data_IF_650569486971
#
_entry.id   IF_650569486971
#
_cell.length_a   1.000
_cell.length_b   1.000
_cell.length_c   1.000
_cell.angle_alpha   90.00
_cell.angle_beta   90.00
_cell.angle_gamma   90.00
#
_symmetry.space_group_name_H-M   'P 1'
#
loop_
_entity.id
_entity.type
_entity.pdbx_description
1 polymer ?
#
# COMPACT_ATOMS: atom_id res chain seq x y z
N UNK A 1 63.53 -47.27 11.55
CA UNK A 1 62.94 -47.85 10.71
C UNK A 1 61.34 -47.53 11.15
N UNK A 2 60.90 -46.56 11.39
CA UNK A 2 59.66 -45.79 11.88
C UNK A 2 58.42 -45.61 11.09
N UNK A 3 57.58 -46.12 11.42
CA UNK A 3 56.40 -46.04 10.06
C UNK A 3 55.64 -45.28 11.28
N UNK A 4 55.45 -43.98 10.68
CA UNK A 4 54.10 -42.82 10.97
C UNK A 4 52.64 -43.61 9.79
N UNK A 5 51.79 -43.69 11.00
CA UNK A 5 50.37 -44.18 10.61
C UNK A 5 49.93 -42.36 10.96
N UNK A 6 49.07 -42.39 8.92
CA UNK A 6 48.67 -41.30 9.13
C UNK A 6 46.81 -41.60 9.33
N UNK A 7 46.31 -40.92 10.44
CA UNK A 7 45.09 -40.81 11.04
C UNK A 7 44.58 -39.80 9.62
N UNK A 8 43.27 -40.08 9.35
CA UNK A 8 42.37 -39.58 8.45
C UNK A 8 41.26 -39.34 9.22
N UNK A 9 40.95 -38.46 9.59
CA UNK A 9 39.52 -37.89 10.53
C UNK A 9 38.42 -37.64 9.05
N UNK A 10 37.70 -38.51 9.04
CA UNK A 10 36.30 -38.06 8.06
C UNK A 10 35.51 -37.18 8.76
N UNK A 11 35.21 -35.58 8.76
CA UNK A 11 34.37 -34.93 9.67
C UNK A 11 33.22 -35.06 8.38
N UNK A 12 32.27 -35.91 8.92
CA UNK A 12 30.64 -35.72 8.49
C UNK A 12 30.01 -34.72 8.80
N UNK A 13 29.96 -33.63 7.93
CA UNK A 13 28.70 -32.62 7.87
C UNK A 13 27.63 -33.27 8.44
N UNK A 14 26.97 -32.82 9.53
CA UNK A 14 25.66 -33.26 9.52
C UNK A 14 24.74 -32.01 9.06
N UNK A 15 23.79 -32.18 7.98
CA UNK A 15 23.03 -31.22 7.45
C UNK A 15 22.00 -31.16 8.57
N UNK A 16 22.06 -30.25 9.22
CA UNK A 16 20.64 -30.27 10.05
C UNK A 16 19.57 -30.11 9.20
N UNK A 17 19.10 -30.82 9.25
CA UNK A 17 17.51 -30.43 8.13
C UNK A 17 16.71 -29.68 9.01
N UNK A 18 16.70 -28.60 8.28
CA UNK A 18 16.01 -27.83 9.20
C UNK A 18 13.87 -28.02 9.22
N UNK A 19 13.58 -28.05 10.47
CA UNK A 19 12.03 -28.74 10.72
C UNK A 19 11.65 -27.50 9.84
N UNK A 20 9.91 -27.93 9.31
CA UNK A 20 8.97 -27.36 9.03
C UNK A 20 8.72 -26.12 9.79
N UNK A 21 8.52 -25.06 10.22
CA UNK A 21 8.08 -23.97 10.93
C UNK A 21 7.08 -24.31 11.32
N UNK A 22 6.93 -24.04 12.82
CA UNK A 22 5.20 -24.39 13.31
C UNK A 22 4.49 -23.28 12.77
N UNK A 23 3.26 -23.81 12.39
CA UNK A 23 2.23 -22.90 12.30
C UNK A 23 2.49 -21.56 12.85
N UNK A 24 1.74 -20.82 11.68
CA UNK A 24 1.86 -18.84 12.67
C UNK A 24 0.80 -19.16 13.51
N UNK A 25 0.44 -18.10 14.72
CA UNK A 25 -0.75 -17.74 15.39
C UNK A 25 -1.53 -16.62 14.34
N UNK A 26 -2.74 -17.58 15.24
CA UNK A 26 -3.88 -16.85 14.59
C UNK A 26 -4.17 -15.54 15.33
N UNK A 27 -5.47 -14.45 14.59
CA UNK A 27 -5.61 -13.37 15.81
C UNK A 27 -7.42 -13.97 15.86
N UNK A 28 -7.95 -13.07 16.96
CA UNK A 28 -9.39 -13.36 17.30
C UNK A 28 -10.57 -12.82 16.17
N UNK A 29 -9.87 -12.24 15.50
CA UNK A 29 -10.58 -11.43 14.14
C UNK A 29 -10.09 -10.39 13.56
N UNK A 30 -10.69 -9.71 12.63
CA UNK A 30 -10.06 -8.48 11.80
C UNK A 30 -10.20 -7.35 12.54
N UNK A 31 -9.19 -7.14 13.78
CA UNK A 31 -9.34 -6.05 14.65
C UNK A 31 -8.20 -5.30 14.49
N UNK A 32 -9.07 -4.14 14.38
CA UNK A 32 -7.87 -2.60 13.97
C UNK A 32 -8.03 -1.53 15.36
N UNK A 33 -7.18 -0.76 15.72
CA UNK A 33 -7.64 0.52 16.21
C UNK A 33 -7.26 1.82 15.21
N UNK A 34 -8.42 2.85 15.82
CA UNK A 34 -7.67 3.82 14.98
C UNK A 34 -7.15 5.06 15.76
N UNK A 35 -5.92 5.49 15.63
CA UNK A 35 -5.37 6.48 16.59
C UNK A 35 -4.99 7.85 15.80
N UNK A 36 -4.88 8.92 16.97
CA UNK A 36 -4.01 10.19 16.00
C UNK A 36 -2.62 10.00 16.85
N UNK A 37 -1.59 10.79 16.17
CA UNK A 37 -0.64 11.37 16.20
C UNK A 37 -0.43 12.62 16.98
N UNK A 38 -1.25 13.06 17.45
CA UNK A 38 -1.42 14.07 18.78
C UNK A 38 -1.00 15.00 18.15
N UNK A 39 -1.20 15.69 16.99
CA UNK A 39 -1.16 17.22 15.89
C UNK A 39 -2.09 17.63 15.90
N UNK A 40 -2.66 18.20 16.83
CA UNK A 40 -4.33 18.72 17.25
C UNK A 40 -4.49 19.97 16.37
N UNK A 41 -5.39 20.02 15.93
CA UNK A 41 -5.81 21.86 15.57
C UNK A 41 -7.29 21.49 15.90
N UNK A 42 -8.12 22.67 15.33
CA UNK A 42 -9.15 23.20 16.15
C UNK A 42 -10.24 22.14 15.60
N UNK A 43 -9.75 21.69 13.93
CA UNK A 43 -10.79 20.04 13.01
C UNK A 43 -10.32 19.16 13.76
N UNK A 44 -9.92 19.20 14.76
CA UNK A 44 -8.51 17.59 14.96
C UNK A 44 -8.02 17.11 14.59
N UNK A 45 -7.09 16.13 14.51
CA UNK A 45 -5.58 15.51 14.24
C UNK A 45 -5.58 15.55 13.01
N UNK A 46 -4.33 16.65 12.62
CA UNK A 46 -3.85 16.32 11.13
C UNK A 46 -3.67 14.91 10.56
N UNK A 47 -2.87 14.21 11.56
CA UNK A 47 -2.70 12.68 10.93
C UNK A 47 -3.43 11.99 12.06
N UNK A 48 -4.35 11.56 11.51
CA UNK A 48 -4.80 10.13 11.81
C UNK A 48 -5.13 9.01 11.21
N UNK A 49 -5.25 7.50 11.68
CA UNK A 49 -5.30 6.64 10.65
C UNK A 49 -5.81 5.27 11.61
N UNK A 50 -6.24 3.87 11.12
CA UNK A 50 -6.51 2.95 11.53
C UNK A 50 -4.84 2.14 11.27
N UNK A 51 -4.94 1.27 12.00
CA UNK A 51 -3.78 0.24 11.76
C UNK A 51 -4.12 -0.62 10.62
N UNK A 52 -5.33 -0.65 10.25
CA UNK A 52 -5.28 -1.52 9.22
C UNK A 52 -4.76 -1.45 7.86
N UNK A 53 -5.53 -0.01 7.03
CA UNK A 53 -5.32 -0.10 5.74
C UNK A 53 -4.19 1.44 5.33
N UNK A 54 -4.17 1.99 6.71
CA UNK A 54 -3.23 2.96 6.68
C UNK A 54 -1.72 2.36 6.56
N UNK A 55 -0.86 2.93 5.83
CA UNK A 55 -0.42 4.08 5.41
C UNK A 55 -0.67 4.32 3.73
N UNK A 56 -0.65 5.46 2.88
CA UNK A 56 -0.74 5.54 1.66
C UNK A 56 0.48 4.72 1.38
N UNK A 57 1.59 4.65 1.31
CA UNK A 57 3.02 3.72 0.92
C UNK A 57 3.54 2.77 1.06
N UNK A 58 2.48 1.82 1.29
CA UNK A 58 2.82 0.73 1.17
C UNK A 58 1.78 -0.10 0.27
N UNK A 59 1.99 -0.84 -0.49
CA UNK A 59 1.48 -1.05 -1.94
C UNK A 59 2.35 -2.19 -2.66
N UNK A 60 1.66 -3.45 -3.05
CA UNK A 60 0.56 -3.53 -2.86
C UNK A 60 -0.03 -4.19 -1.37
N UNK A 61 -1.11 -3.99 -1.06
CA UNK A 61 -1.91 -4.84 0.37
C UNK A 61 -2.88 -5.84 0.30
N UNK A 62 -3.17 -6.06 -1.60
CA UNK A 62 -3.85 -7.32 -1.73
C UNK A 62 -3.87 -7.88 -3.17
N UNK A 63 -4.03 -9.07 -3.37
CA UNK A 63 -3.70 -9.71 -4.64
C UNK A 63 -4.57 -10.70 -4.71
N UNK A 64 -5.41 -10.84 -5.90
CA UNK A 64 -6.30 -11.77 -6.49
C UNK A 64 -5.17 -12.81 -6.73
N UNK A 65 -5.61 -14.04 -6.55
CA UNK A 65 -4.68 -15.30 -6.97
C UNK A 65 -5.83 -16.20 -7.81
N UNK A 66 -5.69 -15.73 -9.44
CA UNK A 66 -6.93 -16.95 -10.23
C UNK A 66 -6.82 -18.29 -10.21
N UNK A 67 -5.44 -18.91 -9.91
CA UNK A 67 -5.66 -20.03 -9.50
C UNK A 67 -5.78 -20.95 -8.49
N UNK A 68 -6.11 -20.13 -7.47
CA UNK A 68 -7.22 -20.75 -6.39
C UNK A 68 -8.46 -20.07 -6.07
N UNK A 69 -8.48 -19.16 -7.08
CA UNK A 69 -10.08 -18.11 -6.77
C UNK A 69 -10.11 -17.19 -5.26
N UNK A 70 -8.90 -16.79 -4.90
CA UNK A 70 -8.71 -15.95 -3.79
C UNK A 70 -8.00 -14.56 -3.72
N UNK A 71 -8.38 -13.72 -2.97
CA UNK A 71 -8.07 -12.92 -2.61
C UNK A 71 -7.10 -12.88 -1.24
N UNK A 72 -5.43 -12.97 -1.40
CA UNK A 72 -4.77 -12.43 -0.27
C UNK A 72 -5.09 -10.75 0.00
N UNK A 73 -4.82 -10.46 1.45
CA UNK A 73 -4.51 -9.21 1.64
C UNK A 73 -3.89 -9.45 3.16
N UNK A 74 -3.13 -8.26 3.36
CA UNK A 74 -2.34 -7.74 4.69
C UNK A 74 -2.98 -6.78 5.41
N UNK A 75 -3.00 -6.75 6.22
CA UNK A 75 -3.54 -5.24 7.20
C UNK A 75 -2.34 -5.25 8.30
N UNK A 76 -2.72 -4.31 8.92
CA UNK A 76 -2.00 -4.12 10.46
C UNK A 76 -3.05 -4.37 11.33
N UNK A 77 -3.47 -4.99 12.37
CA UNK A 77 -4.16 -4.96 13.31
C UNK A 77 -3.78 -5.07 14.94
N UNK A 78 -4.65 -5.30 15.77
CA UNK A 78 -4.18 -5.20 17.03
C UNK A 78 -4.83 -6.17 17.75
N UNK A 79 -4.27 -6.80 19.14
CA UNK A 79 -5.11 -8.14 19.97
C UNK A 79 -5.96 -7.55 20.46
N UNK A 80 -6.05 -6.91 21.11
CA UNK A 80 -7.67 -6.84 22.13
C UNK A 80 -7.85 -5.23 22.17
N UNK A 81 -7.63 -4.41 21.41
CA UNK A 81 -7.59 -2.62 20.67
C UNK A 81 -7.09 -2.03 21.45
N UNK A 82 -5.83 -2.68 21.88
CA UNK A 82 -4.24 -2.01 22.55
C UNK A 82 -3.76 -1.40 21.24
N UNK A 83 -2.76 -0.50 21.86
CA UNK A 83 -1.59 0.23 21.11
C UNK A 83 -0.40 -0.37 20.64
N UNK A 84 -0.91 -1.59 19.92
CA UNK A 84 0.41 -2.50 19.72
C UNK A 84 -0.04 -3.54 18.15
N UNK A 85 0.95 -2.86 16.96
CA UNK A 85 0.98 -3.64 15.97
C UNK A 85 1.03 -5.19 15.57
N UNK A 86 -0.10 -5.76 14.94
CA UNK A 86 0.00 -7.10 14.39
C UNK A 86 0.05 -7.00 12.84
N UNK A 87 1.27 -7.22 12.27
CA UNK A 87 1.19 -7.82 10.68
C UNK A 87 0.33 -8.84 10.35
N UNK A 88 -0.30 -8.73 9.99
CA UNK A 88 -1.72 -9.78 10.09
C UNK A 88 -2.02 -9.91 8.30
N UNK A 89 -2.21 -11.37 7.72
CA UNK A 89 -2.22 -11.85 6.48
C UNK A 89 -3.94 -12.67 6.82
N UNK A 90 -4.77 -12.20 5.92
CA UNK A 90 -6.37 -12.49 5.43
C UNK A 90 -6.33 -13.33 3.99
N UNK A 91 -7.31 -14.14 4.04
CA UNK A 91 -7.73 -14.16 2.59
C UNK A 91 -9.43 -14.28 1.94
N UNK A 92 -9.82 -13.80 1.29
CA UNK A 92 -11.21 -14.49 0.80
C UNK A 92 -11.56 -14.86 -0.54
N UNK A 93 -12.08 -16.09 -0.03
CA UNK A 93 -12.19 -17.13 -1.37
C UNK A 93 -13.51 -17.03 -2.11
N UNK A 94 -13.54 -16.82 -3.33
CA UNK A 94 -14.42 -16.22 -4.06
C UNK A 94 -15.61 -17.37 -4.22
N UNK A 95 -15.23 -18.44 -4.34
CA UNK A 95 -16.14 -19.74 -4.46
C UNK A 95 -17.30 -19.68 -3.29
N UNK A 96 -16.29 -19.46 -1.66
CA UNK A 96 -17.39 -20.23 -1.24
C UNK A 96 -17.87 -18.79 0.27
N UNK A 97 -17.38 -17.35 -0.67
CA UNK A 97 -17.47 -15.99 -0.02
C UNK A 97 -17.54 -15.93 1.53
N UNK A 98 -16.44 -16.62 2.14
CA UNK A 98 -15.67 -17.01 3.47
C UNK A 98 -14.33 -15.97 3.42
N UNK A 99 -14.23 -15.76 4.67
CA UNK A 99 -12.66 -15.10 4.87
C UNK A 99 -12.17 -16.13 5.40
N UNK A 100 -10.91 -16.43 5.62
CA UNK A 100 -9.99 -17.21 6.63
C UNK A 100 -9.63 -16.51 7.98
N UNK A 101 -9.88 -17.01 9.00
CA UNK A 101 -9.06 -16.23 10.51
C UNK A 101 -8.08 -15.68 9.94
N UNK A 102 -7.48 -14.36 10.62
CA UNK A 102 -6.25 -14.10 9.75
C UNK A 102 -5.17 -14.58 10.96
N UNK A 103 -3.91 -14.86 10.01
CA UNK A 103 -2.86 -14.98 10.71
C UNK A 103 -1.85 -14.17 10.73
N UNK A 104 -1.19 -14.19 12.06
CA UNK A 104 0.23 -13.40 12.52
C UNK A 104 1.06 -13.37 11.64
N UNK A 105 1.51 -12.75 10.79
CA UNK A 105 2.92 -12.79 10.45
C UNK A 105 4.10 -12.48 11.00
N UNK A 106 3.99 -11.46 11.13
CA UNK A 106 4.96 -10.68 11.94
C UNK A 106 4.23 -10.08 13.66
N UNK A 107 4.73 -10.12 14.49
CA UNK A 107 4.40 -9.10 15.86
C UNK A 107 5.47 -8.02 15.74
N UNK A 108 4.95 -6.61 16.21
CA UNK A 108 5.85 -5.62 16.48
C UNK A 108 6.03 -5.03 17.36
N UNK A 109 5.72 -5.87 18.40
CA UNK A 109 5.83 -5.02 19.72
C UNK A 109 7.19 -4.71 20.20
N UNK A 110 6.66 -3.51 21.16
CA UNK A 110 5.84 -2.67 21.51
C UNK A 110 4.93 -1.77 20.65
N UNK A 111 5.41 -1.90 19.44
CA UNK A 111 4.72 -0.83 18.44
C UNK A 111 3.25 -0.59 18.03
N UNK A 112 3.31 0.70 18.15
CA UNK A 112 1.54 0.78 17.36
C UNK A 112 1.79 1.92 16.03
N UNK A 113 2.73 1.86 15.69
CA UNK A 113 2.80 3.48 14.40
C UNK A 113 2.48 1.92 13.03
N UNK A 114 1.56 2.68 12.50
CA UNK A 114 1.03 2.17 11.29
C UNK A 114 2.46 2.30 10.42
N UNK A 115 3.30 3.16 10.27
CA UNK A 115 4.22 2.70 9.34
C UNK A 115 5.23 1.87 9.10
N UNK A 116 5.00 0.57 9.98
CA UNK A 116 5.69 -0.43 10.21
C UNK A 116 4.72 -1.85 9.49
N UNK A 117 3.20 -1.12 8.72
CA UNK A 117 2.24 -2.06 8.36
C UNK A 117 3.10 -3.05 7.35
N UNK A 118 2.36 -4.30 6.56
CA UNK A 118 3.02 -5.03 5.77
C UNK A 118 2.40 -4.44 4.78
N UNK A 119 3.47 -5.06 3.35
CA UNK A 119 2.57 -5.18 1.80
C UNK A 119 2.82 -6.65 1.40
N UNK A 120 1.97 -7.02 0.34
CA UNK A 120 2.21 -8.53 -0.50
C UNK A 120 2.48 -8.48 -2.16
N UNK A 121 2.90 -9.60 -2.12
CA UNK A 121 2.83 -9.80 -3.16
C UNK A 121 3.00 -11.27 -3.52
N UNK A 122 2.81 -12.04 -4.66
CA UNK A 122 2.38 -13.09 -4.88
C UNK A 122 3.33 -13.49 -6.13
N UNK A 123 4.28 -14.42 -6.02
CA UNK A 123 5.31 -15.13 -7.24
C UNK A 123 4.67 -16.16 -8.00
N UNK A 124 5.34 -16.49 -9.20
CA UNK A 124 4.47 -17.88 -10.27
C UNK A 124 3.96 -18.55 -10.19
N UNK A 125 5.05 -19.15 -8.88
CA UNK A 125 4.92 -20.61 -8.00
C UNK A 125 3.48 -20.59 -6.90
N UNK A 126 2.94 -19.21 -6.68
CA UNK A 126 2.26 -19.34 -6.00
C UNK A 126 2.53 -18.82 -4.16
N UNK A 127 3.62 -18.49 -4.00
CA UNK A 127 4.04 -17.87 -3.21
C UNK A 127 3.82 -16.87 -2.52
N UNK A 128 3.46 -17.25 -1.26
CA UNK A 128 3.32 -15.49 -1.13
C UNK A 128 4.33 -14.99 -0.31
N UNK A 129 4.34 -13.81 -0.61
CA UNK A 129 5.70 -12.81 -0.14
C UNK A 129 5.24 -11.68 0.93
N UNK A 130 5.56 -11.54 2.43
CA UNK A 130 5.04 -10.66 3.04
C UNK A 130 6.27 -9.68 3.50
N UNK A 131 6.41 -8.54 3.23
CA UNK A 131 7.12 -7.20 3.28
C UNK A 131 6.75 -6.61 4.53
N UNK A 132 7.41 -6.52 5.54
CA UNK A 132 6.81 -6.12 6.77
C UNK A 132 7.32 -4.55 6.84
N UNK A 133 7.35 -3.50 6.76
CA UNK A 133 8.26 -2.24 7.13
C UNK A 133 8.44 -2.01 8.06
N UNK A 134 9.70 -1.54 8.26
CA UNK A 134 10.54 -0.57 9.49
C UNK A 134 10.34 0.62 9.33
N UNK A 135 10.88 1.43 10.47
CA UNK A 135 11.07 2.66 10.63
C UNK A 135 11.98 3.33 10.75
N UNK A 136 12.88 3.90 9.52
CA UNK A 136 14.21 4.49 9.80
C UNK A 136 15.05 3.56 9.60
N UNK A 137 16.23 4.15 11.00
CA UNK A 137 17.18 2.81 11.32
C UNK A 137 16.81 2.25 12.66
N UNK A 138 15.51 2.84 13.39
CA UNK A 138 15.25 2.66 14.77
C UNK A 138 14.84 1.48 15.08
N UNK A 139 14.03 0.54 13.52
CA UNK A 139 13.19 -0.62 13.51
C UNK A 139 13.37 -0.98 12.11
N UNK A 140 13.45 -2.54 12.09
CA UNK A 140 13.79 -3.09 11.15
C UNK A 140 12.45 -3.53 10.36
N UNK A 141 12.80 -3.39 8.64
CA UNK A 141 11.67 -4.29 8.51
C UNK A 141 12.23 -5.94 7.57
N UNK A 142 10.91 -6.74 7.37
CA UNK A 142 11.31 -7.86 7.44
C UNK A 142 10.62 -8.70 5.90
N UNK A 143 11.42 -9.45 5.59
CA UNK A 143 10.49 -10.48 4.25
C UNK A 143 10.12 -11.77 4.77
N UNK A 144 9.16 -12.14 4.68
CA UNK A 144 8.49 -13.41 4.88
C UNK A 144 7.83 -13.78 3.69
N UNK A 145 8.07 -15.13 3.48
CA UNK A 145 7.39 -16.30 2.51
C UNK A 145 6.58 -17.54 2.99
N UNK A 146 5.50 -17.83 2.64
CA UNK A 146 4.89 -18.50 2.85
C UNK A 146 6.04 -20.33 2.78
N UNK A 147 5.12 -21.31 3.34
CA UNK A 147 6.02 -22.25 3.19
C UNK A 147 5.51 -23.33 2.17
N UNK A 148 4.31 -22.54 1.78
CA UNK A 148 3.46 -23.44 0.60
C UNK A 148 3.00 -22.78 -0.43
N UNK A 149 2.53 -23.13 -1.54
CA UNK A 149 2.17 -22.37 -2.59
C UNK A 149 0.72 -21.97 -1.73
N UNK A 150 -0.03 -20.44 -2.33
CA UNK A 150 -1.49 -20.20 -1.74
C UNK A 150 -1.77 -20.75 -0.47
N UNK A 151 -0.67 -20.67 0.73
CA UNK A 151 -1.12 -21.50 1.85
C UNK A 151 -0.50 -20.44 2.58
N UNK A 152 -1.49 -19.35 3.85
CA UNK A 152 -1.10 -18.34 4.45
C UNK A 152 -0.80 -19.09 5.83
N UNK A 153 -1.09 -20.22 6.06
CA UNK A 153 -1.28 -20.61 7.16
C UNK A 153 0.79 -20.94 8.24
N UNK A 154 1.75 -20.64 7.19
CA UNK A 154 2.73 -20.63 7.88
C UNK A 154 3.59 -19.78 7.00
N UNK A 155 4.44 -19.33 7.53
CA UNK A 155 5.69 -18.25 6.84
C UNK A 155 6.67 -18.86 7.23
N UNK A 156 7.84 -18.81 6.65
CA UNK A 156 9.67 -18.47 6.66
C UNK A 156 9.72 -16.85 6.70
N UNK A 157 11.01 -16.84 8.09
CA UNK A 157 12.00 -15.38 7.74
C UNK A 157 13.05 -15.95 6.58
N UNK A 158 12.79 -15.07 5.75
CA UNK A 158 13.73 -14.69 4.52
C UNK A 158 15.28 -13.54 5.01
N UNK A 159 14.46 -11.97 4.89
CA UNK A 159 15.54 -11.59 5.10
C UNK A 159 14.82 -10.25 6.69
N UNK A 160 15.84 -9.67 6.79
CA UNK A 160 15.97 -8.70 7.90
C UNK A 160 16.56 -7.39 6.91
N UNK A 161 15.78 -6.51 6.57
CA UNK A 161 15.89 -5.16 6.02
C UNK A 161 15.80 -4.11 6.57
N UNK A 162 16.69 -2.65 6.35
CA UNK A 162 16.56 -0.88 6.57
C UNK A 162 15.32 -1.16 5.58
N UNK A 163 14.39 -0.87 5.75
CA UNK A 163 13.22 -0.32 4.84
C UNK A 163 12.21 0.05 5.51
N UNK A 164 11.53 1.27 4.44
CA UNK A 164 10.11 1.75 5.04
C UNK A 164 9.70 2.05 3.77
N UNK A 165 8.48 1.71 4.21
CA UNK A 165 6.81 1.40 3.02
C UNK A 165 7.30 1.03 1.88
N UNK A 166 7.37 -0.30 2.10
CA UNK A 166 7.83 -1.64 1.00
C UNK A 166 6.55 -1.66 -0.04
N UNK A 167 6.93 -0.97 -0.90
CA UNK A 167 6.35 -1.39 -2.80
C UNK A 167 7.06 -2.93 -3.55
N UNK A 168 6.81 -4.30 -3.16
CA UNK A 168 7.48 -5.30 -4.04
C UNK A 168 6.79 -4.93 -4.97
N UNK A 169 6.89 -5.45 -6.19
CA UNK A 169 6.49 -5.82 -7.95
C UNK A 169 7.62 -6.66 -8.19
N UNK A 170 6.34 -7.81 -8.53
CA UNK A 170 6.92 -9.17 -9.36
C UNK A 170 6.97 -8.95 -10.54
N UNK A 171 8.19 -8.69 -11.35
CA UNK A 171 8.18 -8.27 -12.63
C UNK A 171 8.31 -9.72 -13.19
N UNK A 172 7.26 -10.73 -14.57
CA UNK A 172 7.09 -11.82 -14.60
C UNK A 172 8.59 -12.08 -15.43
N UNK A 173 9.27 -13.23 -15.16
CA UNK A 173 10.61 -13.84 -15.96
C UNK A 173 11.45 -13.03 -15.48
N UNK A 174 11.85 -11.84 -14.24
CA UNK A 174 12.41 -11.55 -13.89
C UNK A 174 13.24 -11.48 -12.25
N UNK A 175 11.83 -11.61 -11.52
CA UNK A 175 11.68 -11.62 -10.55
C UNK A 175 11.23 -10.13 -9.60
N UNK A 176 11.84 -9.79 -8.31
CA UNK A 176 11.08 -8.48 -7.55
C UNK A 176 11.64 -7.42 -7.55
N UNK A 177 11.07 -6.29 -8.23
CA UNK A 177 11.76 -5.27 -7.91
C UNK A 177 10.91 -4.54 -6.57
N UNK A 178 11.75 -3.70 -5.86
CA UNK A 178 11.32 -3.34 -4.40
C UNK A 178 11.58 -2.28 -4.60
N UNK A 179 10.56 -1.11 -4.39
CA UNK A 179 10.72 0.22 -3.95
C UNK A 179 10.19 0.48 -2.64
N UNK A 180 11.22 1.47 -2.49
CA UNK A 180 10.94 1.97 -0.59
C UNK A 180 11.50 2.99 0.22
N UNK A 181 11.22 3.26 1.21
CA UNK A 181 11.86 4.74 1.91
C UNK A 181 13.25 4.58 2.47
N UNK A 182 14.47 4.75 2.41
CA UNK A 182 15.54 4.77 3.44
C UNK A 182 15.61 6.60 3.91
N UNK A 183 15.86 6.07 5.20
CA UNK A 183 16.21 7.67 6.11
C UNK A 183 17.68 8.09 5.97
N UNK A 184 18.26 8.52 4.74
CA UNK A 184 19.50 8.92 4.71
C UNK A 184 19.93 10.21 5.32
N UNK A 185 19.52 11.02 4.56
CA UNK A 185 19.87 12.85 4.43
C UNK A 185 18.24 13.17 4.74
N UNK A 186 17.41 12.31 4.31
CA UNK A 186 15.58 12.84 4.59
C UNK A 186 15.50 10.89 4.07
N UNK A 187 13.53 11.60 3.92
CA UNK A 187 12.84 10.25 3.33
C UNK A 187 13.15 10.37 2.00
N UNK A 188 14.15 9.33 1.61
CA UNK A 188 14.63 9.21 -0.01
C UNK A 188 14.01 8.01 -0.49
N UNK A 189 13.56 7.92 -2.24
CA UNK A 189 13.63 6.94 -2.41
C UNK A 189 14.47 5.98 -2.87
N UNK A 190 14.48 4.80 -2.49
CA UNK A 190 15.40 4.04 -3.06
C UNK A 190 14.64 2.42 -3.82
N UNK A 191 15.34 1.60 -4.69
CA UNK A 191 14.90 0.35 -4.86
C UNK A 191 16.65 -1.05 -4.82
N UNK A 192 15.57 -2.09 -4.92
CA UNK A 192 16.59 -3.08 -5.11
C UNK A 192 16.21 -4.11 -6.21
N UNK A 193 16.58 -5.29 -6.61
CA UNK A 193 15.79 -6.30 -7.32
C UNK A 193 16.26 -7.91 -6.92
N UNK A 194 15.45 -8.68 -6.98
CA UNK A 194 15.81 -10.37 -6.54
C UNK A 194 15.11 -11.03 -7.52
N UNK A 195 15.88 -12.22 -8.35
CA UNK A 195 15.17 -13.11 -8.85
C UNK A 195 14.50 -13.81 -8.31
N UNK A 196 15.07 -13.87 -6.89
CA UNK A 196 14.21 -15.26 -5.96
C UNK A 196 13.66 -14.88 -5.01
N UNK A 197 13.74 -13.52 -4.20
CA UNK A 197 13.47 -12.65 -3.08
C UNK A 197 13.94 -13.21 -1.83
N UNK A 198 15.09 -13.92 -2.29
CA UNK A 198 16.36 -13.99 -1.36
C UNK A 198 17.61 -13.55 -1.52
N UNK A 199 17.93 -13.30 -2.44
CA UNK A 199 19.19 -12.74 -2.57
C UNK A 199 18.66 -11.85 -3.28
N UNK A 200 19.24 -10.41 -2.87
CA UNK A 200 18.91 -9.22 -3.44
C UNK A 200 19.97 -8.38 -3.90
N UNK A 201 19.70 -7.45 -5.00
CA UNK A 201 20.80 -6.73 -5.69
C UNK A 201 21.39 -5.38 -4.36
N UNK A 202 22.51 -5.25 -4.95
CA UNK A 202 22.91 -3.59 -4.11
C UNK A 202 21.59 -3.01 -3.75
N UNK A 203 21.36 -2.12 -3.09
CA UNK A 203 20.27 -1.19 -3.47
C UNK A 203 20.82 0.19 -3.84
N UNK A 204 20.17 0.48 -4.46
CA UNK A 204 20.26 1.69 -5.49
C UNK A 204 19.32 3.12 -5.06
N UNK A 205 19.58 4.83 -5.07
CA UNK A 205 18.71 5.46 -4.95
C UNK A 205 18.54 6.14 -6.10
N UNK A 206 17.18 6.14 -6.00
CA UNK A 206 16.20 6.96 -6.96
C UNK A 206 16.23 8.62 -6.79
N UNK A 207 15.73 8.79 -6.01
CA UNK A 207 15.58 10.36 -5.17
C UNK A 207 16.30 10.66 -4.11
N UNK A 208 16.32 11.77 -4.31
CA UNK A 208 17.44 12.20 -2.73
C UNK A 208 17.29 13.98 -2.34
N UNK A 209 16.15 14.83 -2.74
CA UNK A 209 16.61 16.26 -2.79
C UNK A 209 15.51 16.63 -1.66
N UNK A 210 15.05 16.32 -0.74
CA UNK A 210 15.05 17.06 0.78
C UNK A 210 13.71 16.18 1.17
N UNK A 211 13.35 15.04 0.69
CA UNK A 211 12.54 14.45 1.21
C UNK A 211 11.13 13.83 0.05
N UNK A 212 10.71 12.55 0.19
CA UNK A 212 9.82 12.25 -0.52
C UNK A 212 8.76 11.20 -0.23
N UNK A 213 7.40 10.98 -0.85
CA UNK A 213 6.31 10.15 -0.82
C UNK A 213 6.15 9.51 -1.95
N UNK A 214 6.49 8.35 -1.96
CA UNK A 214 6.09 7.42 -3.34
C UNK A 214 5.09 6.27 -3.31
N UNK A 215 3.87 6.57 -4.55
CA UNK A 215 3.30 5.04 -4.79
C UNK A 215 3.83 4.44 -6.16
N UNK A 216 3.84 3.66 -6.40
CA UNK A 216 4.05 2.74 -7.57
C UNK A 216 2.89 1.55 -8.06
N UNK A 217 3.21 1.56 -8.95
CA UNK A 217 2.10 0.61 -9.83
C UNK A 217 2.98 -0.40 -11.19
N UNK A 218 2.70 -1.41 -11.32
CA UNK A 218 3.37 -1.96 -12.09
C UNK A 218 1.77 -2.73 -13.24
N UNK A 219 2.39 -3.06 -14.34
CA UNK A 219 2.17 -3.66 -15.89
C UNK A 219 2.90 -4.34 -16.42
N UNK A 220 2.77 -5.33 -17.01
CA UNK A 220 3.38 -5.61 -17.95
C UNK A 220 4.82 -5.58 -18.07
N UNK A 221 5.99 -6.06 -16.95
CA UNK A 221 6.89 -5.52 -16.99
C UNK A 221 7.48 -4.21 -16.83
N UNK A 222 6.52 -3.44 -16.80
CA UNK A 222 6.96 -2.13 -16.31
C UNK A 222 6.48 -1.95 -14.90
N UNK A 223 7.34 -0.48 -14.26
CA UNK A 223 7.06 -0.49 -13.22
C UNK A 223 7.33 0.99 -12.79
N UNK A 224 6.43 1.62 -12.82
CA UNK A 224 6.39 3.32 -12.32
C UNK A 224 6.05 3.70 -11.12
N UNK A 225 6.42 4.85 -10.44
CA UNK A 225 6.83 5.36 -9.29
C UNK A 225 6.23 7.13 -9.52
N UNK A 226 5.03 7.25 -9.10
CA UNK A 226 4.82 8.69 -8.40
C UNK A 226 4.80 9.31 -6.93
N UNK A 227 5.89 10.30 -7.46
CA UNK A 227 6.31 10.28 -5.73
C UNK A 227 5.79 12.36 -6.18
N UNK A 228 6.21 12.76 -4.81
CA UNK A 228 6.35 14.31 -4.15
C UNK A 228 8.04 14.36 -3.83
N UNK A 229 7.54 15.99 -3.61
CA UNK A 229 8.87 16.73 -2.62
C UNK A 229 8.73 17.14 -1.75
N UNK A 230 9.29 17.30 -0.46
CA UNK A 230 8.59 18.03 0.91
C UNK A 230 10.03 19.02 0.69
N UNK A 231 9.59 20.30 0.51
CA UNK A 231 10.62 21.50 0.81
C UNK A 231 10.88 21.65 2.28
N UNK A 232 12.16 21.72 2.20
CA UNK A 232 12.91 21.62 3.85
C UNK A 232 12.84 20.49 4.78
N UNK A 233 12.50 19.34 3.82
CA UNK A 233 12.36 17.94 4.61
C UNK A 233 10.96 17.99 4.88
N UNK A 234 10.07 18.58 5.22
CA UNK A 234 9.04 19.09 6.39
C UNK A 234 7.60 17.80 5.76
N UNK A 235 7.44 16.90 6.05
CA UNK A 235 5.99 16.49 5.40
C UNK A 235 4.96 17.53 5.39
N UNK A 236 4.53 18.27 6.34
CA UNK A 236 3.50 19.20 5.66
C UNK A 236 3.22 19.94 4.30
N UNK A 237 4.45 20.68 4.23
CA UNK A 237 4.32 20.84 2.24
C UNK A 237 5.01 20.13 1.26
N UNK A 238 4.70 19.36 1.53
CA UNK A 238 4.63 18.26 0.74
C UNK A 238 4.35 18.53 -0.58
N UNK A 239 4.71 18.47 -2.18
CA UNK A 239 4.29 19.06 -3.18
C UNK A 239 4.87 18.95 -4.27
N UNK A 240 4.11 19.03 -5.54
CA UNK A 240 5.26 19.12 -6.38
C UNK A 240 4.79 17.05 -7.26
N UNK A 241 4.58 17.07 -8.22
CA UNK A 241 4.11 15.98 -9.19
C UNK A 241 5.41 15.58 -10.39
N UNK A 242 6.13 14.14 -9.50
CA UNK A 242 7.25 13.46 -10.36
C UNK A 242 6.53 11.90 -10.91
N UNK A 243 7.14 11.55 -11.74
CA UNK A 243 6.96 10.74 -12.41
C UNK A 243 8.23 9.96 -13.00
N UNK A 244 8.79 8.77 -12.63
CA UNK A 244 9.76 8.01 -13.24
C UNK A 244 8.76 6.46 -13.73
N UNK A 245 9.64 5.60 -14.52
CA UNK A 245 9.57 4.09 -14.82
C UNK A 245 10.64 3.57 -15.14
N UNK A 246 10.61 2.27 -15.11
CA UNK A 246 11.54 1.24 -15.44
C UNK A 246 10.85 -0.12 -16.42
N UNK A 247 11.36 -0.21 -17.70
CA UNK A 247 10.90 -1.36 -18.18
C UNK A 247 12.09 -2.29 -18.46
N UNK A 248 12.88 -2.58 -17.80
CA UNK A 248 14.08 -3.19 -17.69
C UNK A 248 14.45 -3.84 -16.52
N UNK A 249 13.84 -4.05 -15.54
CA UNK A 249 13.52 -4.65 -14.18
C UNK A 249 14.59 -3.70 -13.57
N UNK A 250 14.37 -1.80 -13.30
CA UNK A 250 15.54 -1.50 -12.74
C UNK A 250 16.74 -1.28 -13.36
N UNK A 251 17.29 -1.85 -13.98
CA UNK A 251 18.59 -1.18 -14.58
C UNK A 251 18.84 0.25 -15.29
N UNK A 252 17.62 0.24 -16.03
CA UNK A 252 17.67 2.01 -16.20
C UNK A 252 15.57 2.78 -15.98
N UNK A 253 15.86 3.74 -15.53
CA UNK A 253 14.91 4.55 -15.38
C UNK A 253 14.61 5.54 -16.34
N UNK A 254 13.45 5.79 -16.71
CA UNK A 254 13.25 6.96 -17.73
C UNK A 254 11.76 7.76 -17.07
N UNK A 255 11.57 8.81 -18.20
CA UNK A 255 10.69 9.19 -18.00
C UNK A 255 9.46 9.15 -18.65
N UNK A 256 8.35 9.60 -18.44
CA UNK A 256 7.12 8.57 -19.23
C UNK A 256 7.49 9.17 -20.86
N UNK A 257 8.56 9.91 -21.25
CA UNK A 257 8.65 9.85 -22.88
C UNK A 257 9.45 8.85 -22.65
N UNK A 258 10.14 8.24 -21.99
CA UNK A 258 11.35 7.07 -22.74
C UNK A 258 12.81 7.58 -22.16
N UNK A 259 12.51 9.37 -22.18
CA UNK A 259 14.09 9.99 -21.92
C UNK A 259 14.84 8.97 -20.14
N UNK A 260 16.10 8.98 -20.78
CA UNK A 260 16.53 8.48 -19.61
C UNK A 260 17.01 9.26 -18.42
N UNK A 261 16.75 8.61 -17.35
CA UNK A 261 17.04 9.54 -15.77
C UNK A 261 18.82 9.27 -15.38
N UNK A 262 19.13 10.44 -15.38
CA UNK A 262 20.37 10.48 -14.72
C UNK A 262 20.20 10.22 -12.76
N UNK A 263 20.58 9.00 -12.34
CA UNK A 263 20.54 8.66 -11.04
C UNK A 263 21.89 8.93 -9.70
N UNK A 264 21.59 9.31 -9.00
CA UNK A 264 19.90 9.34 -8.50
C UNK A 264 19.36 11.15 -8.59
N UNK A 265 18.50 11.16 -8.66
CA UNK A 265 17.79 12.77 -9.30
C UNK A 265 17.91 13.66 -7.98
N UNK A 266 19.24 14.77 -8.21
CA UNK A 266 19.17 15.55 -6.85
C UNK A 266 18.72 16.74 -6.81
N UNK A 267 18.03 17.27 -7.90
CA UNK A 267 17.95 18.20 -8.08
C UNK A 267 16.10 18.02 -8.35
N UNK A 268 15.08 19.62 -7.07
CA UNK A 268 13.89 19.63 -7.71
C UNK A 268 13.35 19.60 -8.98
N UNK A 269 14.14 20.51 -9.94
CA UNK A 269 14.03 20.69 -11.16
C UNK A 269 14.54 19.50 -12.51
N UNK A 270 14.32 18.59 -12.27
CA UNK A 270 15.02 17.07 -12.85
C UNK A 270 13.70 16.54 -14.05
N UNK A 271 14.49 16.17 -14.97
CA UNK A 271 13.20 15.76 -16.05
C UNK A 271 12.04 14.90 -15.48
N UNK A 272 12.04 14.10 -14.35
CA UNK A 272 10.95 13.40 -13.92
C UNK A 272 10.02 14.02 -13.56
N UNK A 273 9.80 15.57 -13.68
CA UNK A 273 9.34 16.44 -12.88
C UNK A 273 7.89 16.42 -13.99
N UNK A 274 6.85 15.99 -13.41
CA UNK A 274 5.39 16.42 -13.78
C UNK A 274 4.74 17.85 -14.12
N UNK A 275 5.17 18.33 -12.69
CA UNK A 275 4.00 19.45 -12.32
C UNK A 275 4.58 20.62 -11.33
N UNK A 276 5.20 21.38 -11.47
CA UNK A 276 5.38 22.40 -10.41
C UNK A 276 4.66 23.02 -9.69
N UNK A 277 3.84 22.38 -8.63
CA UNK A 277 2.67 22.39 -7.87
C UNK A 277 3.71 23.49 -6.59
N UNK A 278 4.49 23.53 -6.36
CA UNK A 278 5.57 24.99 -5.27
C UNK A 278 4.99 26.12 -6.47
N UNK A 279 5.21 26.05 -7.19
CA UNK A 279 4.96 27.67 -8.13
C UNK A 279 3.66 28.26 -8.25
N UNK A 280 2.62 27.41 -7.32
CA UNK A 280 1.47 27.34 -8.09
C UNK A 280 0.86 27.38 -6.16
N UNK A 281 1.56 27.27 -5.34
CA UNK A 281 1.04 27.25 -3.35
C UNK A 281 0.41 26.06 -3.65
N UNK A 282 0.05 24.96 -4.63
CA UNK A 282 -0.44 23.86 -3.95
C UNK A 282 0.80 22.84 -3.25
N UNK A 283 -0.44 21.87 -2.67
CA UNK A 283 0.30 20.91 -1.53
C UNK A 283 -0.54 19.79 -2.62
N UNK A 284 0.44 18.47 -2.46
CA UNK A 284 0.33 17.19 -3.24
C UNK A 284 0.46 16.00 -2.30
N UNK A 285 -0.93 15.36 -2.30
CA UNK A 285 -0.88 13.62 -1.45
C UNK A 285 -1.13 12.86 -2.47
N UNK A 286 -0.06 12.05 -2.82
CA UNK A 286 -0.15 10.94 -3.83
C UNK A 286 -1.11 9.78 -3.10
N UNK A 287 -1.80 9.29 -4.13
CA UNK A 287 -3.21 7.91 -3.63
C UNK A 287 -2.72 6.86 -4.60
N UNK A 288 -2.82 6.54 -5.55
CA UNK A 288 -2.68 5.05 -6.44
C UNK A 288 -2.20 5.71 -8.43
N UNK A 289 -1.42 4.91 -8.40
CA UNK A 289 -1.17 5.04 -10.09
C UNK A 289 -1.20 3.23 -10.65
N UNK A 290 -2.16 3.28 -11.65
CA UNK A 290 -2.34 2.84 -12.63
C UNK A 290 -1.89 2.86 -14.35
N UNK A 291 -1.91 1.96 -14.99
CA UNK A 291 -1.70 2.15 -16.48
C UNK A 291 -2.91 1.74 -17.15
N UNK A 292 -3.20 2.55 -18.47
CA UNK A 292 -4.02 2.12 -19.46
C UNK A 292 -3.63 1.35 -20.69
N UNK A 293 -4.34 0.37 -20.97
CA UNK A 293 -4.47 -0.24 -21.97
C UNK A 293 -3.00 -0.53 -22.99
N UNK A 294 -2.73 0.64 -23.06
CA UNK A 294 -1.54 0.86 -23.89
C UNK A 294 0.12 0.77 -23.07
N UNK A 295 -0.44 0.93 -22.05
CA UNK A 295 0.40 0.79 -20.56
C UNK A 295 1.45 2.01 -20.41
N UNK A 296 0.12 3.44 -20.63
CA UNK A 296 0.39 4.60 -20.19
C UNK A 296 -0.08 4.78 -18.77
N UNK A 297 0.92 5.62 -17.86
CA UNK A 297 0.63 6.13 -16.28
C UNK A 297 -0.50 6.39 -16.34
N UNK A 298 -1.48 6.53 -15.11
CA UNK A 298 -2.39 7.51 -14.94
C UNK A 298 -2.63 7.46 -13.40
N UNK A 299 -1.98 8.53 -12.55
CA UNK A 299 -1.94 9.48 -11.66
C UNK A 299 -2.99 9.51 -10.26
N UNK A 300 -3.41 9.44 -9.56
CA UNK A 300 -4.42 9.78 -8.91
C UNK A 300 -3.67 10.26 -8.02
N UNK A 301 -4.42 11.59 -7.37
CA UNK A 301 -3.92 12.32 -6.50
C UNK A 301 -4.99 13.41 -5.52
N UNK A 302 -4.57 14.30 -4.57
CA UNK A 302 -5.37 14.76 -3.81
C UNK A 302 -4.16 16.26 -3.87
N UNK A 303 -5.05 17.56 -4.48
CA UNK A 303 -4.50 18.82 -4.34
C UNK A 303 -5.28 19.83 -3.26
N UNK A 304 -4.43 20.29 -2.16
CA UNK A 304 -4.68 21.32 -1.33
C UNK A 304 -3.70 22.31 -1.34
N UNK A 305 -4.95 23.61 -1.04
CA UNK A 305 -4.01 24.81 -0.17
C UNK A 305 -3.23 24.89 0.94
N UNK A 306 -3.59 23.87 2.04
CA UNK A 306 -3.47 23.80 3.23
C UNK A 306 -3.29 22.61 4.04
N UNK A 307 -2.11 21.89 4.53
CA UNK A 307 -1.83 21.07 5.56
C UNK A 307 -2.90 20.41 6.65
N UNK A 308 -3.50 21.51 7.17
CA UNK A 308 -4.11 21.53 8.22
C UNK A 308 -5.76 21.18 8.19
N UNK A 309 -6.38 20.05 9.24
CA UNK A 309 -7.63 20.45 8.74
C UNK A 309 -8.80 21.21 8.86
N UNK A 310 -9.57 21.39 8.78
CA UNK A 310 -10.63 22.37 8.65
C UNK A 310 -10.93 23.36 6.86
N UNK A 311 -12.07 24.30 7.51
CA UNK A 311 -12.26 24.47 6.34
C UNK A 311 -11.54 26.50 5.37
N UNK A 312 -10.38 26.31 6.57
CA UNK A 312 -9.19 27.69 5.76
C UNK A 312 -8.21 27.14 4.92
N UNK A 313 -8.54 25.84 4.53
CA UNK A 313 -7.47 25.23 3.18
C UNK A 313 -8.05 25.08 1.85
N UNK A 314 -9.51 25.64 1.98
CA UNK A 314 -10.48 25.40 1.00
C UNK A 314 -10.96 24.08 0.41
N UNK A 315 -11.19 23.62 -0.52
CA UNK A 315 -11.63 22.36 -1.24
C UNK A 315 -10.26 21.98 -1.17
N UNK A 316 -10.40 20.46 -1.00
CA UNK A 316 -9.28 19.43 -1.45
C UNK A 316 -9.51 18.65 -2.70
N UNK A 317 -8.89 19.00 -3.93
CA UNK A 317 -9.23 18.46 -5.23
C UNK A 317 -8.71 17.08 -5.51
N UNK A 318 -9.42 15.99 -5.48
CA UNK A 318 -8.97 14.85 -5.93
C UNK A 318 -8.27 14.97 -7.78
N UNK A 319 -7.65 14.70 -8.22
CA UNK A 319 -7.06 14.62 -9.63
C UNK A 319 -6.97 13.55 -9.85
N UNK A 320 -6.83 13.26 -11.40
CA UNK A 320 -6.34 11.90 -12.38
C UNK A 320 -5.42 12.80 -13.78
N UNK A 321 -3.92 12.81 -13.64
CA UNK A 321 -3.35 13.03 -14.33
C UNK A 321 -3.52 11.54 -15.48
N UNK A 322 -2.99 11.25 -16.77
CA UNK A 322 -3.33 10.80 -17.67
C UNK A 322 -2.28 11.30 -18.76
N UNK A 323 -1.24 9.96 -18.89
CA UNK A 323 0.05 10.46 -20.45
C UNK A 323 -0.70 10.10 -21.48
N UNK A 324 -0.91 10.19 -22.17
CA UNK A 324 -1.60 10.07 -23.94
C UNK A 324 -1.00 11.00 -25.06
N UNK A 325 -0.80 10.42 -25.77
CA UNK A 325 -0.41 11.04 -27.08
C UNK A 325 0.64 12.18 -26.91
N UNK A 326 2.21 11.76 -26.00
CA UNK A 326 2.91 13.05 -25.66
C UNK A 326 3.13 13.73 -24.67
N UNK A 327 1.45 13.89 -23.99
CA UNK A 327 0.82 14.93 -23.15
C UNK A 327 0.37 14.39 -21.98
N UNK A 328 0.68 15.21 -20.80
CA UNK A 328 0.12 15.03 -19.56
C UNK A 328 -1.30 15.84 -19.87
N UNK A 329 -2.17 15.25 -19.30
CA UNK A 329 -3.80 15.87 -19.16
C UNK A 329 -4.10 15.47 -17.77
N UNK A 330 -4.74 16.38 -17.19
CA UNK A 330 -5.20 16.83 -15.90
C UNK A 330 -6.89 16.90 -15.90
N UNK A 331 -7.28 16.23 -14.82
CA UNK A 331 -8.76 16.22 -14.65
C UNK A 331 -9.04 16.47 -13.21
N UNK A 332 -10.06 16.85 -12.84
CA UNK A 332 -10.53 16.71 -11.16
C UNK A 332 -11.71 15.77 -10.71
N UNK A 333 -11.87 15.11 -10.70
CA UNK A 333 -12.78 13.64 -9.93
C UNK A 333 -13.76 14.72 -9.73
N UNK A 334 -13.22 15.12 -8.16
CA UNK A 334 -14.21 15.76 -7.14
C UNK A 334 -13.54 16.69 -6.17
N UNK A 335 -13.98 17.01 -5.25
CA UNK A 335 -13.55 18.15 -4.27
C UNK A 335 -13.82 16.74 -3.17
N UNK A 336 -13.64 17.29 -1.68
CA UNK A 336 -13.74 16.80 -0.37
C UNK A 336 -13.02 17.68 0.50
N UNK A 337 -13.49 17.82 1.87
CA UNK A 337 -13.30 18.58 3.35
C UNK A 337 -11.67 17.97 3.63
N UNK A 338 -11.34 17.16 3.27
CA UNK A 338 -10.11 16.96 4.23
C UNK A 338 -8.72 16.34 2.87
N UNK A 339 -7.62 16.51 2.81
CA UNK A 339 -6.77 16.14 2.11
C UNK A 339 -5.48 14.89 2.52
N UNK A 340 -5.76 14.31 3.92
CA UNK A 340 -5.15 13.27 4.25
C UNK A 340 -5.54 11.70 3.82
N UNK A 341 -6.41 11.78 2.96
CA UNK A 341 -6.58 10.14 2.32
C UNK A 341 -6.31 9.30 1.22
N UNK A 342 -6.37 8.19 1.26
CA UNK A 342 -6.07 7.79 -0.12
C UNK A 342 -7.28 7.03 -1.09
N UNK A 343 -7.47 6.91 -2.23
CA UNK A 343 -8.59 6.65 -2.99
C UNK A 343 -7.58 5.28 -3.43
N UNK A 344 -8.14 4.64 -4.63
CA UNK A 344 -7.83 3.92 -5.45
C UNK A 344 -8.63 3.57 -6.59
N UNK A 345 -8.18 3.85 -8.27
CA UNK A 345 -7.97 3.43 -9.31
C UNK A 345 -7.75 2.38 -10.13
N UNK A 346 -9.17 2.37 -11.02
CA UNK A 346 -9.27 1.21 -11.47
C UNK A 346 -9.44 1.37 -12.92
N UNK A 347 -8.82 0.87 -13.81
CA UNK A 347 -8.58 1.43 -15.22
C UNK A 347 -9.36 0.00 -15.89
N UNK A 348 -10.84 -0.27 -16.29
CA UNK A 348 -11.26 -0.81 -17.02
C UNK A 348 -11.76 -0.83 -18.49
N UNK A 349 -11.70 -1.81 -18.72
CA UNK A 349 -11.90 -1.30 -20.63
C UNK A 349 -12.85 -0.50 -21.16
N UNK A 350 -13.86 -0.29 -20.69
CA UNK A 350 -14.76 0.50 -20.86
C UNK A 350 -15.11 1.96 -19.91
N UNK A 351 -14.46 1.95 -18.81
CA UNK A 351 -15.06 2.57 -17.67
C UNK A 351 -13.46 2.71 -16.83
N UNK A 352 -13.16 3.81 -15.95
CA UNK A 352 -12.59 3.91 -14.85
C UNK A 352 -13.15 4.23 -14.11
N UNK A 353 -12.72 3.89 -12.49
CA UNK A 353 -13.27 3.76 -11.57
C UNK A 353 -12.31 4.79 -10.49
N UNK A 354 -13.05 5.04 -9.77
CA UNK A 354 -11.75 6.04 -8.29
C UNK A 354 -12.98 5.60 -7.42
N UNK A 355 -12.34 4.77 -6.33
CA UNK A 355 -13.05 4.43 -4.66
C UNK A 355 -12.15 5.47 -4.16
N UNK A 356 -13.07 6.53 -3.24
CA UNK A 356 -12.28 6.86 -2.02
C UNK A 356 -13.11 7.45 -1.75
N UNK A 357 -12.96 8.21 -0.22
CA UNK A 357 -13.89 8.76 0.76
C UNK A 357 -14.13 10.13 0.39
N UNK A 358 -14.43 10.45 -0.23
CA UNK A 358 -14.56 11.92 -0.92
C UNK A 358 -16.39 12.76 -0.51
N UNK A 359 -17.12 11.33 0.56
CA UNK A 359 -18.31 12.13 1.15
C UNK A 359 -18.09 12.75 2.27
N UNK A 360 -18.63 13.57 2.78
CA UNK A 360 -18.71 14.25 4.19
C UNK A 360 -18.66 12.97 4.99
N UNK A 361 -17.92 12.80 5.91
CA UNK A 361 -18.27 11.65 6.88
C UNK A 361 -19.00 12.41 8.21
N UNK A 362 -19.21 11.72 9.27
CA UNK A 362 -19.44 12.11 10.81
C UNK A 362 -18.65 12.69 11.63
N UNK A 363 -17.31 12.45 11.02
CA UNK A 363 -16.10 13.99 11.77
C UNK A 363 -15.98 14.25 10.53
N UNK A 364 -16.52 16.06 10.39
CA UNK A 364 -16.60 16.60 9.01
C UNK A 364 -15.03 17.06 9.56
N UNK A 365 -13.47 17.32 8.16
CA UNK A 365 -12.36 17.43 8.12
C UNK A 365 -11.70 16.77 8.56
N UNK A 366 -12.19 15.82 9.62
CA UNK A 366 -11.10 15.00 9.92
C UNK A 366 -11.20 13.40 8.88
N UNK A 367 -9.31 13.22 9.24
CA UNK A 367 -9.32 12.11 8.19
C UNK A 367 -10.14 10.78 7.30
N UNK A 368 -10.81 10.96 6.05
CA UNK A 368 -11.55 10.06 6.40
C UNK A 368 -13.33 10.44 5.73
N UNK A 369 -13.92 9.93 5.56
CA UNK A 369 -15.72 10.61 5.09
C UNK A 369 -16.12 9.47 5.29
N UNK A 370 -17.36 9.40 4.08
CA UNK A 370 -17.83 8.45 3.59
C UNK A 370 -17.63 7.82 1.87
N UNK A 371 -17.52 6.63 1.70
CA UNK A 371 -16.81 6.16 0.76
C UNK A 371 -18.06 6.11 -0.30
N UNK A 372 -17.13 6.86 -1.87
CA UNK A 372 -17.86 6.77 -2.94
C UNK A 372 -16.97 6.49 -4.23
N UNK A 373 -17.91 5.67 -4.73
CA UNK A 373 -17.48 5.48 -6.24
C UNK A 373 -17.74 6.07 -7.27
N UNK A 374 -16.68 7.20 -7.85
CA UNK A 374 -16.86 7.88 -9.22
C UNK A 374 -16.70 6.67 -10.43
N UNK A 375 -17.12 7.29 -11.81
CA UNK A 375 -16.90 6.58 -13.23
C UNK A 375 -16.64 7.71 -13.95
N UNK A 376 -15.86 7.36 -14.82
CA UNK A 376 -14.95 8.17 -16.01
C UNK A 376 -15.57 6.77 -17.14
N UNK A 377 -16.48 7.39 -18.42
CA UNK A 377 -16.42 6.44 -19.79
C UNK A 377 -16.13 7.44 -21.12
N UNK A 378 -14.79 8.26 -20.19
CA UNK A 378 -14.14 9.01 -21.21
C UNK A 378 -12.62 9.60 -21.03
N UNK A 379 -11.77 7.83 -20.58
CA UNK A 379 -10.41 7.73 -20.46
C UNK A 379 -9.77 8.99 -19.03
N UNK A 380 -10.94 9.52 -18.22
CA UNK A 380 -10.86 10.62 -17.08
C UNK A 380 -10.94 11.53 -16.70
N UNK A 381 -11.69 11.92 -18.36
CA UNK A 381 -11.65 13.41 -18.98
C UNK A 381 -12.98 13.82 -18.03
N UNK A 382 -14.24 13.26 -17.51
CA UNK A 382 -15.02 13.33 -16.86
C UNK A 382 -15.21 12.97 -15.87
N UNK A 383 -16.29 12.67 -14.60
CA UNK A 383 -16.13 12.00 -13.80
C UNK A 383 -17.91 12.25 -12.94
N UNK A 384 -18.33 11.25 -13.22
CA UNK A 384 -19.44 11.34 -12.18
C UNK A 384 -19.77 10.48 -11.09
N UNK A 385 -20.26 10.54 -10.21
CA UNK A 385 -20.31 10.39 -8.57
C UNK A 385 -21.47 8.90 -9.62
N UNK A 386 -21.28 7.71 -9.16
CA UNK A 386 -21.55 6.33 -9.36
C UNK A 386 -22.66 6.13 -8.02
N UNK A 387 -22.20 6.00 -7.06
CA UNK A 387 -22.36 5.51 -5.66
C UNK A 387 -22.07 5.85 -4.67
N UNK A 388 -22.88 6.37 -3.68
CA UNK A 388 -22.60 6.42 -2.27
C UNK A 388 -22.14 5.14 -1.66
N UNK A 389 -21.29 4.87 -1.47
CA UNK A 389 -20.64 3.12 -1.06
C UNK A 389 -21.18 3.03 0.32
N UNK A 390 -20.75 3.92 1.31
CA UNK A 390 -21.09 4.21 2.97
C UNK A 390 -22.17 5.58 2.82
N UNK A 391 -22.66 5.22 3.99
CA UNK A 391 -23.82 6.64 4.18
C UNK A 391 -24.27 6.39 5.58
N UNK A 392 -24.57 7.73 6.60
CA UNK A 392 -24.84 7.35 7.95
C UNK A 392 -23.71 6.41 8.83
N UNK A 393 -22.20 6.65 9.12
CA UNK A 393 -21.43 5.73 9.39
C UNK A 393 -21.48 6.39 10.68
N UNK A 394 -20.76 6.04 11.72
CA UNK A 394 -20.64 5.70 12.79
C UNK A 394 -19.42 6.49 12.89
N UNK A 395 -17.85 6.12 12.09
CA UNK A 395 -16.79 6.48 11.83
C UNK A 395 -16.50 7.09 10.79
N UNK A 396 -16.26 7.99 10.35
CA UNK A 396 -15.45 8.30 8.90
C UNK A 396 -14.63 6.62 8.55
N UNK A 397 -14.54 6.69 7.15
CA UNK A 397 -14.01 5.31 6.17
C UNK A 397 -12.92 6.51 6.06
N UNK A 398 -11.24 5.31 5.14
CA UNK A 398 -10.56 5.90 4.62
C UNK A 398 -9.31 4.48 4.47
N UNK A 399 -8.69 5.36 3.38
CA UNK A 399 -7.53 4.77 3.07
C UNK A 399 -7.98 3.47 1.94
N UNK A 400 -8.52 3.65 1.30
CA UNK A 400 -8.79 2.58 0.31
C UNK A 400 -8.14 2.07 -0.53
N UNK A 401 -8.05 0.50 -0.70
CA UNK A 401 -6.57 0.04 -1.45
C UNK A 401 -7.35 -0.84 -2.88
N UNK A 402 -6.66 -1.14 -3.58
CA UNK A 402 -7.36 -1.75 -4.46
C UNK A 402 -6.36 -3.24 -4.97
N UNK A 403 -6.70 -3.97 -4.80
CA UNK A 403 -6.16 -5.32 -4.90
C UNK A 403 -5.65 -5.74 -6.54
N UNK A 404 -4.29 -6.25 -6.51
CA UNK A 404 -3.84 -6.21 -7.89
C UNK A 404 -4.26 -7.37 -8.68
N UNK A 405 -5.14 -7.24 -9.50
CA UNK A 405 -6.00 -7.87 -10.53
C UNK A 405 -7.44 -8.39 -9.57
N UNK A 406 -7.85 -7.36 -8.93
CA UNK A 406 -8.77 -7.11 -8.35
C UNK A 406 -10.38 -7.99 -8.76
N UNK A 407 -10.92 -8.39 -8.38
CA UNK A 407 -12.02 -9.27 -8.65
C UNK A 407 -13.14 -9.25 -7.70
N UNK A 408 -14.37 -8.95 -8.22
CA UNK A 408 -15.80 -9.15 -7.97
C UNK A 408 -15.78 -10.33 -6.60
N UNK A 409 -16.68 -9.95 -5.48
CA UNK A 409 -16.88 -8.89 -5.08
C UNK A 409 -15.77 -8.00 -4.32
N UNK A 410 -14.74 -8.53 -3.74
CA UNK A 410 -13.42 -8.35 -3.20
C UNK A 410 -12.21 -7.07 -4.07
N UNK A 411 -13.66 -6.02 -4.52
CA UNK A 411 -12.88 -5.04 -5.38
C UNK A 411 -11.84 -4.03 -4.70
N UNK A 412 -12.53 -3.54 -3.90
CA UNK A 412 -12.01 -2.30 -3.26
C UNK A 412 -12.18 -2.50 -1.58
N UNK A 413 -10.79 -2.19 -0.99
CA UNK A 413 -11.10 -2.72 0.66
C UNK A 413 -10.27 -1.30 1.81
N UNK A 414 -11.12 -1.00 2.95
CA UNK A 414 -10.31 0.07 3.56
C UNK A 414 -10.57 -0.37 4.82
N UNK A 415 -10.27 0.94 5.91
CA UNK A 415 -10.57 0.61 7.44
C UNK A 415 -11.44 1.56 7.76
N UNK A 416 -12.10 1.96 9.03
CA UNK A 416 -12.96 2.97 9.43
C UNK A 416 -12.31 3.48 10.67
N UNK A 417 -12.60 4.92 11.26
CA UNK A 417 -11.88 5.23 12.96
C UNK A 417 -12.91 6.55 12.92
N UNK A 418 -12.72 7.00 14.64
CA UNK A 418 -13.08 8.30 14.38
C UNK A 418 -11.48 9.03 14.50
N UNK A 419 -11.41 9.74 13.50
CA UNK A 419 -10.19 10.69 13.38
C UNK A 419 -9.31 11.85 14.48
N UNK A 420 -10.66 11.83 15.48
CA UNK A 420 -9.90 12.79 16.81
C UNK A 420 -10.02 12.04 17.55
N UNK A 421 -9.27 10.75 17.77
CA UNK A 421 -9.40 10.26 19.19
C UNK A 421 -9.08 8.62 19.11
N UNK A 422 -8.64 7.73 19.72
CA UNK A 422 -8.81 6.17 19.71
C UNK A 422 -10.24 5.87 19.87
N UNK A 423 -9.90 4.87 18.43
CA UNK A 423 -11.22 3.92 18.59
C UNK A 423 -10.57 2.60 17.61
N UNK A 424 -11.99 2.04 18.00
CA UNK A 424 -12.19 0.51 17.51
C UNK A 424 -11.72 1.24 16.05
N UNK A 425 -11.38 -0.03 14.98
CA UNK A 425 -11.15 0.10 13.23
C UNK A 425 -11.74 -1.54 12.96
N UNK A 426 -12.39 -1.13 12.22
CA UNK A 426 -13.10 -2.65 11.12
C UNK A 426 -12.40 -2.05 9.75
N UNK A 427 -12.84 -3.43 9.14
CA UNK A 427 -11.83 -3.36 8.00
C UNK A 427 -13.45 -3.75 6.99
N UNK A 428 -13.79 -3.14 5.67
CA UNK A 428 -14.33 -3.60 4.76
C UNK A 428 -14.00 -3.77 3.65
N UNK A 429 -15.14 -4.04 2.67
CA UNK A 429 -14.64 -4.40 1.34
C UNK A 429 -16.15 -3.87 0.20
N UNK A 430 -15.89 -3.54 -1.11
CA UNK A 430 -16.96 -3.58 -1.70
C UNK A 430 -17.14 -4.15 -2.81
N UNK A 431 -17.65 -4.50 -3.66
CA UNK A 431 -18.03 -4.93 -5.68
C UNK A 431 -17.72 -3.85 -6.40
N UNK A 432 -17.32 -4.04 -7.21
CA UNK A 432 -17.53 -3.09 -8.29
C UNK A 432 -18.04 -2.04 -9.04
N UNK A 433 -19.31 -2.13 -8.80
CA UNK A 433 -20.51 -1.44 -8.28
C UNK A 433 -20.96 -0.17 -7.37
N UNK A 434 -20.10 -0.75 -6.05
CA UNK A 434 -20.42 -0.32 -4.88
C UNK A 434 -21.94 -0.10 -4.60
N UNK A 435 -22.59 -1.26 -4.53
CA UNK A 435 -23.42 -1.25 -4.03
C UNK A 435 -23.83 -2.33 -3.26
N UNK A 436 -22.95 -3.52 -2.82
CA UNK A 436 -22.48 -4.64 -1.75
C UNK A 436 -21.86 -4.39 -0.79
N UNK A 437 -21.44 -3.86 0.23
CA UNK A 437 -20.59 -3.84 1.36
C UNK A 437 -20.47 -4.44 2.17
N UNK A 438 -19.33 -5.50 2.86
CA UNK A 438 -19.18 -6.47 3.12
C UNK A 438 -18.18 -5.81 4.74
N UNK A 439 -18.35 -5.61 5.60
CA UNK A 439 -17.88 -5.68 6.68
C UNK A 439 -16.97 -7.31 7.28
N UNK A 440 -15.38 -7.41 7.16
CA UNK A 440 -15.06 -8.66 7.74
C UNK A 440 -15.29 -8.74 9.62
N UNK A 441 -15.27 -10.07 9.62
CA UNK A 441 -15.28 -10.31 11.04
C UNK A 441 -14.50 -10.06 11.99
N UNK A 442 -15.14 -9.07 12.80
CA UNK A 442 -14.81 -8.67 14.43
C UNK A 442 -13.85 -9.34 15.43
N UNK A 443 -14.64 -10.38 15.20
CA UNK A 443 -14.02 -11.20 16.43
C UNK A 443 -14.68 -12.73 15.52
N UNK A 444 -13.61 -13.65 15.64
CA UNK A 444 -14.50 -14.97 14.72
C UNK A 444 -15.16 -15.93 15.96
N UNK A 445 -16.14 -16.73 15.60
CA UNK A 445 -16.85 -18.16 16.68
C UNK A 445 -15.34 -19.10 17.17
N UNK A 446 -15.45 -19.27 18.62
CA UNK A 446 -14.56 -19.74 19.42
C UNK A 446 -14.36 -21.53 18.20
N UNK A 447 -13.15 -21.86 18.18
CA UNK A 447 -12.70 -23.20 17.07
C UNK A 447 -13.04 -22.60 15.56
N UNK A 448 -13.45 -21.62 15.40
CA UNK A 448 -13.59 -21.46 13.52
C UNK A 448 -12.31 -21.16 12.70
N UNK A 449 -12.44 -21.79 11.70
CA UNK A 449 -11.08 -21.29 10.74
C UNK A 449 -11.55 -20.07 9.70
N UNK A 450 -12.89 -20.05 9.63
CA UNK A 450 -12.86 -19.54 8.71
C UNK A 450 -14.94 -18.80 8.95
N UNK A 451 -15.12 -17.84 8.19
CA UNK A 451 -16.04 -17.23 8.54
C UNK A 451 -16.72 -16.43 7.56
N UNK A 452 -18.24 -16.05 7.45
CA UNK A 452 -18.58 -15.64 6.46
C UNK A 452 -18.30 -13.81 6.56
N UNK A 453 -18.05 -13.00 5.73
CA UNK A 453 -18.20 -11.33 6.32
C UNK A 453 -20.00 -11.12 6.27
N UNK A 454 -20.07 -10.04 7.14
CA UNK A 454 -21.30 -9.55 6.92
C UNK A 454 -21.73 -8.43 6.03
N UNK A 455 -22.40 -8.90 5.23
CA UNK A 455 -23.53 -8.01 4.34
C UNK A 455 -23.98 -7.06 4.80
N UNK A 456 -23.46 -5.61 4.64
CA UNK A 456 -24.38 -4.22 5.79
C UNK A 456 -25.29 -3.74 4.68
N UNK A 457 -25.18 -3.51 3.05
CA UNK A 457 -25.66 -3.22 1.96
C UNK A 457 -25.73 -4.09 0.73
#
# INVERSE_FOLDING_TARGET
MTRSALFLLSSALALAQAGTPAPAATAAGYRGIWFTLGQFSEYGDKYSGGLGTYTANHNPLAVYAAAVDRTFFVYGGSPNGERHLLCLIGSYDHKTGQVARPVIVHDKQPVDDPHDNPSLNIDPAGYLWVFVSGRANSRPGFIYRSTAPYDHSRFELVATKTVTYPQPWYVPGQGFLHLFTRYTKGRELYWETSADGRTWSETRKLAGFGGHYQTSGARDGKVGSLFNYHPGGSVDKRTNLYYAQTTDFGRTWTTVSGQALALPLADIRNPALVVDYAAQGRLLYTCDLNFDAAGNPILLYVLSRDFKPGPGGGEREWTVAHWKNGEWTFNTVTTSDHNYDMGSLYVMKDEWLVVAPTGVGPQPWGTGGEMVLWASQDEGKTWTRRTAITRNSEFNHSYARRPVNARDPFFAFWADGNPAKLSPSRLYFTDSTGKRVWRLPYTFPEGATVAEPELLK
#
